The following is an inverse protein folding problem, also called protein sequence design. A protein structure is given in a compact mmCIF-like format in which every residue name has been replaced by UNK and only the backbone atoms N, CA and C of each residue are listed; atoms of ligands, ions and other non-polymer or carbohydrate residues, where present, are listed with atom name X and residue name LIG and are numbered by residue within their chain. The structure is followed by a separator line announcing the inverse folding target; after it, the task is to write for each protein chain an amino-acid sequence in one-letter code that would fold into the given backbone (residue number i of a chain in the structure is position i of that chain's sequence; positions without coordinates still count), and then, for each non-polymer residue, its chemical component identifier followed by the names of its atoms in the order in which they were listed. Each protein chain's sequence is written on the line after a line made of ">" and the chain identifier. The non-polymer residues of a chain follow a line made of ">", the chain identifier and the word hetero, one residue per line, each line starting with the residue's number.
data_IF_714065827789
#
_entry.id   IF_714065827789
#
_cell.length_a   1.000
_cell.length_b   1.000
_cell.length_c   1.000
_cell.angle_alpha   90.00
_cell.angle_beta   90.00
_cell.angle_gamma   90.00
#
_symmetry.space_group_name_H-M   'P 1'
#
loop_
_entity.id
_entity.type
_entity.pdbx_description
1 polymer ?
#
# COMPACT_ATOMS: atom_id res chain seq x y z
N UNK A 1 -14.24 -11.03 2.35
CA UNK A 1 -12.91 -10.89 1.12
C UNK A 1 -11.50 -10.07 2.04
N UNK A 2 -10.40 -10.81 2.20
CA UNK A 2 -9.39 -10.81 2.96
C UNK A 2 -8.25 -9.67 1.57
N UNK A 3 -8.03 -8.74 1.62
CA UNK A 3 -7.19 -7.04 1.27
C UNK A 3 -5.92 -6.97 2.12
N UNK A 4 -4.69 -7.03 1.23
CA UNK A 4 -3.76 -6.55 1.82
C UNK A 4 -3.12 -5.22 0.80
N UNK A 5 -2.59 -4.32 1.59
CA UNK A 5 -2.29 -3.42 1.02
C UNK A 5 -0.57 -3.36 0.85
N UNK A 6 -0.32 -3.00 -0.23
CA UNK A 6 1.29 -3.48 -0.64
C UNK A 6 1.54 -1.60 -1.11
N UNK A 7 2.75 -1.35 -0.11
CA UNK A 7 3.21 0.17 -0.82
C UNK A 7 4.52 0.42 -0.49
N UNK A 8 5.24 1.20 -1.27
CA UNK A 8 6.41 1.12 -1.33
C UNK A 8 6.76 3.03 -1.30
N UNK A 9 7.66 3.01 -0.63
CA UNK A 9 8.08 4.41 -0.02
C UNK A 9 9.73 4.62 -0.15
N UNK A 10 9.91 5.56 -0.76
CA UNK A 10 11.15 6.05 -0.52
C UNK A 10 11.45 7.86 -0.06
N UNK A 11 12.56 8.20 0.77
CA UNK A 11 12.53 9.70 1.06
C UNK A 11 11.13 10.26 1.07
N UNK A 12 10.03 10.13 1.55
CA UNK A 12 8.57 10.69 1.15
C UNK A 12 7.74 10.76 2.52
N UNK A 13 8.76 10.83 3.34
CA UNK A 13 7.78 10.62 5.20
C UNK A 13 6.64 11.19 5.44
N UNK A 14 6.44 12.56 5.32
CA UNK A 14 5.35 13.59 4.55
C UNK A 14 4.26 12.86 4.20
N UNK A 15 4.45 12.25 2.83
CA UNK A 15 2.94 12.18 2.24
C UNK A 15 3.03 10.42 2.74
N UNK A 16 3.58 9.67 3.10
CA UNK A 16 3.64 8.27 4.08
C UNK A 16 2.62 8.52 4.69
N UNK A 17 3.24 9.48 5.93
CA UNK A 17 2.41 9.75 6.93
C UNK A 17 0.70 9.62 6.66
N UNK A 18 0.23 10.54 5.71
CA UNK A 18 -0.76 10.59 5.46
C UNK A 18 -1.23 9.33 4.25
N UNK A 19 -0.50 8.69 3.15
CA UNK A 19 -0.73 6.96 3.20
C UNK A 19 -1.18 6.02 4.35
N UNK A 20 -0.76 6.27 5.09
CA UNK A 20 -0.72 5.17 5.91
C UNK A 20 -2.03 4.85 7.11
N UNK A 21 -2.37 7.03 7.26
CA UNK A 21 -3.50 7.14 7.72
C UNK A 21 -4.91 6.46 7.47
N UNK A 22 -4.56 7.12 5.73
CA UNK A 22 -5.45 6.63 5.44
C UNK A 22 -6.01 5.08 4.82
N UNK A 23 -4.90 4.02 4.65
CA UNK A 23 -4.77 3.07 5.00
C UNK A 23 -5.35 2.14 6.21
N UNK A 24 -4.98 3.20 7.27
CA UNK A 24 -5.89 2.09 8.86
C UNK A 24 -7.11 2.70 8.70
N UNK A 25 -7.42 3.66 7.86
CA UNK A 25 -9.03 3.66 7.72
C UNK A 25 -9.91 3.07 6.82
N UNK A 26 -8.97 2.12 6.33
CA UNK A 26 -9.62 1.04 5.31
C UNK A 26 -9.62 -0.22 6.10
N UNK A 27 -10.71 -1.28 5.89
CA UNK A 27 -10.78 -2.70 6.44
C UNK A 27 -9.65 -3.46 6.39
N UNK A 28 -8.33 -3.17 5.71
CA UNK A 28 -7.28 -4.37 5.11
C UNK A 28 -6.89 -5.18 5.90
N UNK A 29 -6.75 -6.16 5.90
CA UNK A 29 -6.09 -7.17 6.94
C UNK A 29 -4.89 -6.69 7.28
N UNK A 30 -4.15 -6.42 6.60
CA UNK A 30 -2.37 -5.98 6.74
C UNK A 30 -1.88 -4.32 5.35
N UNK A 31 -1.09 -3.92 6.23
CA UNK A 31 -0.36 -3.18 5.17
C UNK A 31 1.12 -3.27 5.44
N UNK A 32 1.40 -3.61 4.12
CA UNK A 32 2.61 -4.02 4.27
C UNK A 32 3.51 -3.07 3.39
N UNK A 33 5.00 -2.07 4.10
CA UNK A 33 5.49 -1.10 3.81
C UNK A 33 6.55 -1.62 3.10
N UNK A 34 7.13 -0.86 2.44
CA UNK A 34 8.39 -1.61 1.22
C UNK A 34 9.73 -0.21 1.72
N UNK A 35 9.81 -0.58 2.98
CA UNK A 35 10.92 1.38 2.67
C UNK A 35 11.94 1.55 1.86
N UNK A 36 12.44 1.83 1.07
CA UNK A 36 13.25 1.27 -0.15
C UNK A 36 14.76 2.02 0.03
N UNK A 37 15.05 2.34 1.52
CA UNK A 37 16.28 2.31 1.83
C UNK A 37 16.07 3.93 2.15
N UNK A 38 15.23 4.60 2.78
CA UNK A 38 15.05 5.83 3.12
C UNK A 38 16.30 6.31 3.89
N UNK A 39 16.54 7.52 4.22
CA UNK A 39 17.45 8.09 4.69
C UNK A 39 16.46 9.40 5.85
N UNK A 40 15.28 9.75 5.55
CA UNK A 40 14.89 10.81 5.52
C UNK A 40 13.68 10.55 7.36
N UNK A 41 14.30 9.56 7.87
CA UNK A 41 13.23 8.85 9.17
C UNK A 41 12.34 8.58 8.91
N UNK A 42 12.38 7.59 7.70
CA UNK A 42 11.32 6.81 7.79
C UNK A 42 11.25 5.67 8.45
N UNK A 43 11.89 4.72 8.38
CA UNK A 43 12.12 4.01 9.29
C UNK A 43 11.81 3.96 10.84
N UNK A 44 12.82 4.97 11.00
CA UNK A 44 12.38 5.18 12.53
C UNK A 44 10.83 5.44 13.08
N UNK A 45 10.24 6.24 12.17
CA UNK A 45 9.01 6.60 12.30
C UNK A 45 7.61 5.62 12.24
N UNK A 46 8.41 4.54 10.72
CA UNK A 46 7.72 3.28 10.91
C UNK A 46 7.90 2.34 11.90
N UNK A 47 8.81 2.14 12.96
CA UNK A 47 9.20 1.32 13.75
C UNK A 47 8.34 2.26 15.29
N UNK A 48 7.74 2.97 14.98
CA UNK A 48 6.84 3.72 16.10
C UNK A 48 5.65 3.11 15.89
N UNK A 49 5.10 3.28 14.72
CA UNK A 49 3.82 2.52 14.96
C UNK A 49 3.23 1.83 15.60
N UNK A 50 2.36 2.10 16.40
CA UNK A 50 1.46 0.78 17.23
C UNK A 50 1.05 -0.10 16.72
N UNK A 51 0.27 0.06 15.35
CA UNK A 51 -0.96 -0.98 14.28
C UNK A 51 -0.01 -2.08 14.34
N UNK A 52 -0.43 -3.34 14.49
CA UNK A 52 -0.30 -4.49 14.48
C UNK A 52 -0.53 -4.72 13.08
N UNK A 53 -1.08 -4.32 12.25
CA UNK A 53 -1.84 -4.39 10.98
C UNK A 53 -0.36 -3.82 10.19
N UNK A 54 -0.07 -2.92 10.48
CA UNK A 54 1.43 -2.34 9.49
C UNK A 54 2.46 -3.19 10.19
N UNK A 55 2.86 -3.66 8.91
CA UNK A 55 4.45 -4.58 8.51
C UNK A 55 5.63 -3.50 7.55
N UNK A 56 6.63 -3.04 8.57
CA UNK A 56 7.11 -2.46 7.75
C UNK A 56 8.55 -3.36 7.23
N UNK A 57 8.90 -3.29 6.05
CA UNK A 57 9.81 -4.23 5.79
C UNK A 57 11.22 -3.53 4.75
N UNK A 58 12.51 -2.99 5.80
CA UNK A 58 13.37 -2.05 5.37
C UNK A 58 14.45 -2.89 4.65
N UNK A 59 14.80 -2.83 2.92
CA UNK A 59 15.35 -2.84 2.32
C UNK A 59 17.44 -2.15 2.42
N UNK A 60 18.00 -2.65 2.54
CA UNK A 60 19.59 -1.96 2.32
C UNK A 60 19.94 -1.14 1.37
N UNK A 61 19.44 -1.26 0.27
CA UNK A 61 19.36 -0.79 -0.90
C UNK A 61 18.15 -0.53 -1.71
N UNK A 62 18.17 0.82 -2.33
CA UNK A 62 16.64 1.37 -3.03
C UNK A 62 17.06 0.20 -4.71
N UNK A 63 15.55 -0.57 -4.46
CA UNK A 63 15.81 -1.34 -6.27
C UNK A 63 14.82 -0.97 -6.82
N UNK A 64 13.98 0.62 -6.32
CA UNK A 64 13.05 1.50 -7.90
C UNK A 64 11.50 0.45 -7.05
N UNK A 65 10.80 1.07 -7.53
CA UNK A 65 9.63 1.21 -7.53
C UNK A 65 8.72 -0.27 -7.87
N UNK A 66 9.40 -0.59 -9.10
CA UNK A 66 9.05 -2.37 -9.70
C UNK A 66 9.89 -3.06 -8.79
N UNK A 67 10.85 -2.68 -8.47
CA UNK A 67 11.50 -3.82 -7.42
C UNK A 67 11.02 -4.21 -6.10
N UNK A 68 10.39 -2.78 -5.58
CA UNK A 68 10.09 -3.07 -4.67
C UNK A 68 8.60 -3.95 -4.02
N UNK A 69 7.97 -3.55 -5.14
CA UNK A 69 6.66 -4.00 -5.29
C UNK A 69 6.59 -5.60 -5.45
N UNK A 70 7.89 -6.26 -6.55
CA UNK A 70 8.04 -7.36 -5.92
C UNK A 70 8.43 -8.20 -5.36
N UNK A 71 9.21 -7.11 -4.54
CA UNK A 71 9.89 -8.10 -3.05
C UNK A 71 8.48 -8.03 -2.44
N UNK A 72 7.52 -6.85 -1.93
CA UNK A 72 6.87 -6.68 -1.23
C UNK A 72 5.48 -7.97 -1.57
N UNK A 73 5.37 -8.36 -3.05
CA UNK A 73 4.21 -9.22 -3.57
C UNK A 73 4.76 -10.70 -2.93
N UNK A 74 6.30 -11.31 -3.32
CA UNK A 74 6.59 -11.94 -2.92
C UNK A 74 7.27 -12.34 -1.62
N UNK A 75 7.47 -11.64 -0.29
CA UNK A 75 7.24 -11.25 1.05
C UNK A 75 5.49 -11.91 0.91
N UNK A 76 4.31 -11.11 1.03
CA UNK A 76 3.25 -11.60 1.09
C UNK A 76 2.71 -12.71 0.82
N UNK A 77 3.07 -13.22 -0.39
CA UNK A 77 2.59 -15.14 -1.17
C UNK A 77 3.68 -15.91 0.10
N UNK A 78 4.22 -15.30 0.55
CA UNK A 78 5.01 -16.49 1.77
C UNK A 78 4.66 -16.51 3.22
N UNK A 79 4.26 -15.07 3.13
CA UNK A 79 4.21 -15.10 4.82
C UNK A 79 2.96 -14.92 5.32
N UNK A 80 2.19 -14.37 4.33
CA UNK A 80 0.51 -13.72 4.62
C UNK A 80 -0.30 -15.05 3.86
N UNK A 81 -2.00 -14.95 4.63
CA UNK A 81 -3.01 -15.13 3.50
C UNK A 81 -3.58 -13.88 3.04
N UNK A 82 -4.45 -13.58 1.92
CA UNK A 82 -5.19 -12.82 1.37
C UNK A 82 -5.77 -13.45 0.21
N UNK A 83 -7.00 -12.88 0.00
CA UNK A 83 -7.35 -13.04 -1.78
C UNK A 83 -7.14 -11.95 -2.46
N UNK A 84 -7.13 -10.96 -2.24
CA UNK A 84 -6.09 -10.17 -2.85
C UNK A 84 -4.75 -8.90 -2.17
N UNK A 85 -4.54 -8.66 -3.34
CA UNK A 85 -3.05 -7.29 -2.82
C UNK A 85 -3.24 -5.93 -3.59
N UNK A 86 -3.67 -4.67 -2.88
CA UNK A 86 -3.82 -3.88 -3.64
C UNK A 86 -2.53 -3.02 -3.47
N UNK A 87 -1.87 -2.69 -4.57
CA UNK A 87 -0.49 -1.94 -5.21
C UNK A 87 -1.19 -0.12 -5.05
N UNK A 88 -0.70 0.37 -4.05
CA UNK A 88 -0.29 2.03 -4.65
C UNK A 88 1.21 2.52 -4.00
N UNK A 89 1.19 3.33 -4.55
CA UNK A 89 2.49 4.31 -3.95
C UNK A 89 2.28 4.95 -2.96
N UNK A 90 3.62 5.72 -2.00
CA UNK A 90 3.51 6.20 -0.99
C UNK A 90 2.73 7.67 -0.76
N UNK A 91 2.51 8.26 -2.21
CA UNK A 91 1.72 9.53 -2.83
C UNK A 91 0.23 9.49 -2.95
N UNK A 92 -0.42 8.17 -3.06
CA UNK A 92 -1.70 7.72 -3.47
C UNK A 92 -2.07 6.75 -2.04
N UNK A 93 -3.48 7.17 -2.08
CA UNK A 93 -4.63 6.06 -0.98
C UNK A 93 -6.10 6.23 -1.53
N UNK A 94 -6.69 5.28 -0.96
CA UNK A 94 -7.35 4.76 -1.37
C UNK A 94 -8.64 5.50 -0.90
N UNK A 95 -10.08 6.03 -1.60
CA UNK A 95 -11.12 6.95 -1.03
C UNK A 95 -11.44 5.96 -0.07
N UNK A 96 -12.40 6.82 0.99
CA UNK A 96 -12.86 6.41 2.25
C UNK A 96 -13.65 5.38 2.14
N UNK A 97 -14.90 5.13 0.57
CA UNK A 97 -15.22 4.34 0.27
C UNK A 97 -15.22 2.71 -0.47
N UNK A 98 -13.80 2.99 -0.80
CA UNK A 98 -12.68 1.76 -1.44
C UNK A 98 -13.28 0.19 -1.76
N UNK A 99 -13.62 -0.08 -0.34
CA UNK A 99 -13.93 -1.32 0.07
C UNK A 99 -14.69 -2.13 -0.16
N UNK A 100 -15.68 -0.71 0.33
CA UNK A 100 -17.27 -0.79 0.50
C UNK A 100 -17.78 -1.29 -1.31
N UNK A 101 -16.97 -0.11 -2.15
CA UNK A 101 -17.18 0.00 -3.87
C UNK A 101 -17.10 -1.52 -4.35
N UNK A 102 -15.15 -2.03 -3.85
CA UNK A 102 -14.64 -3.01 -4.92
C UNK A 102 -15.46 -4.46 -3.62
N UNK A 103 -15.74 -4.45 -2.52
CA UNK A 103 -17.11 -6.32 -2.21
C UNK A 103 -17.93 -6.14 -3.20
N UNK A 104 -18.60 -4.64 -3.67
CA UNK A 104 -19.84 -4.46 -4.67
C UNK A 104 -20.08 -4.99 -5.88
N UNK A 105 -18.61 -5.45 -6.19
CA UNK A 105 -18.54 -6.01 -7.65
C UNK A 105 -18.09 -7.28 -7.74
N UNK A 106 -18.46 -7.60 -9.29
CA UNK A 106 -18.19 -9.09 -9.28
C UNK A 106 -17.07 -9.23 -9.91
N UNK A 107 -15.85 -9.18 -8.89
CA UNK A 107 -14.60 -9.48 -9.16
C UNK A 107 -14.17 -11.10 -9.24
N UNK A 108 -13.46 -11.32 -10.45
CA UNK A 108 -12.94 -13.13 -10.80
C UNK A 108 -11.17 -12.77 -10.20
N UNK A 109 -11.13 -13.98 -9.30
CA UNK A 109 -9.65 -14.26 -8.97
C UNK A 109 -8.69 -14.17 -10.10
N UNK A 110 -8.93 -14.85 -11.39
CA UNK A 110 -7.93 -14.77 -12.05
C UNK A 110 -7.24 -13.35 -13.16
N UNK A 111 -8.15 -12.67 -12.95
CA UNK A 111 -8.16 -11.07 -13.20
C UNK A 111 -7.09 -10.17 -12.10
N UNK A 112 -6.45 -9.27 -12.82
CA UNK A 112 -5.78 -7.96 -12.09
C UNK A 112 -6.53 -7.01 -12.69
N UNK A 113 -7.09 -6.02 -11.79
CA UNK A 113 -7.96 -4.68 -11.76
C UNK A 113 -7.05 -3.67 -11.57
N UNK A 114 -7.38 -2.26 -12.45
CA UNK A 114 -6.52 -1.25 -12.10
C UNK A 114 -7.90 -0.06 -11.88
N UNK A 115 -7.53 0.41 -10.46
CA UNK A 115 -8.05 1.51 -10.04
C UNK A 115 -8.43 2.75 -10.48
N UNK A 116 -9.07 3.60 -10.70
CA UNK A 116 -9.56 4.86 -11.18
C UNK A 116 -8.77 5.73 -10.53
N UNK A 117 -7.98 6.62 -10.39
CA UNK A 117 -6.67 7.19 -10.04
C UNK A 117 -8.13 8.64 -10.20
N UNK A 118 -7.54 9.88 -9.32
CA UNK A 118 -8.71 11.10 -9.54
C UNK A 118 -7.46 11.99 -8.20
N UNK A 119 -7.62 13.30 -8.84
CA UNK A 119 -6.61 14.29 -8.09
C UNK A 119 -7.42 14.97 -6.98
N UNK A 120 -6.98 15.70 -5.70
CA UNK A 120 -8.05 16.37 -4.73
C UNK A 120 -9.43 16.69 -5.31
N UNK A 121 -9.55 17.35 -6.47
CA UNK A 121 -10.98 17.77 -6.71
C UNK A 121 -11.65 16.71 -7.61
N UNK A 122 -11.07 15.25 -7.34
CA UNK A 122 -12.11 14.38 -8.42
C UNK A 122 -11.62 14.76 -9.53
N UNK A 123 -10.66 15.10 -10.16
CA UNK A 123 -10.49 14.61 -11.72
C UNK A 123 -9.79 13.44 -11.83
N UNK A 124 -10.23 12.48 -12.64
CA UNK A 124 -9.31 11.56 -13.47
C UNK A 124 -8.23 11.94 -14.00
N UNK A 125 -7.04 11.14 -13.40
CA UNK A 125 -5.90 11.35 -13.47
C UNK A 125 -5.16 10.32 -15.10
N UNK A 126 -4.64 10.92 -15.84
CA UNK A 126 -3.69 10.07 -16.71
C UNK A 126 -2.39 9.12 -16.43
N UNK A 127 -2.74 7.86 -16.55
CA UNK A 127 -1.63 7.37 -16.49
C UNK A 127 -1.30 6.51 -17.49
#
# INVERSE_FOLDING_TARGET
>A
MKIVALIVTFNRLEKLKTTIEKSLAQPFSDIVVINNASSDGTKEWLEKIESSRVIALHLEENKGGAGGFKYGSEWISRNLSCDWILFYDDDAYPCEDFYQQLVSQSIVDECAYACKVVDLENNICKM
#
